data_IF_796537651201
#
_entry.id   IF_796537651201
#
_cell.length_a   1.000
_cell.length_b   1.000
_cell.length_c   1.000
_cell.angle_alpha   90.00
_cell.angle_beta   90.00
_cell.angle_gamma   90.00
#
_symmetry.space_group_name_H-M   'P 1'
#
loop_
_entity.id
_entity.type
_entity.pdbx_description
1 polymer ?
#
# COMPACT_ATOMS: atom_id res chain seq x y z
N UNK A 1 -14.63 -7.86 0.55
CA UNK A 1 -13.66 -6.88 0.09
C UNK A 1 -14.17 -5.89 -1.04
N UNK A 2 -14.06 -4.71 -1.36
CA UNK A 2 -14.73 -3.79 -2.51
C UNK A 2 -13.39 -3.13 -2.78
N UNK A 3 -12.70 -2.72 -3.85
CA UNK A 3 -12.18 -1.31 -4.49
C UNK A 3 -12.30 -0.27 -3.75
N UNK A 4 -11.21 0.30 -3.31
CA UNK A 4 -11.54 1.35 -2.23
C UNK A 4 -11.03 1.13 -0.37
N UNK A 5 -11.56 0.30 -0.21
CA UNK A 5 -11.76 -0.33 1.22
C UNK A 5 -10.69 -0.29 1.98
N UNK A 6 -10.42 1.22 3.06
CA UNK A 6 -9.22 0.33 3.82
C UNK A 6 -9.63 -0.72 4.48
N UNK A 7 -8.40 -1.09 4.94
CA UNK A 7 -8.19 -2.77 5.68
C UNK A 7 -6.95 -2.26 6.44
N UNK A 8 -7.37 -3.44 7.62
CA UNK A 8 -6.54 -3.34 8.55
C UNK A 8 -6.06 -5.11 8.39
N UNK A 9 -5.22 -5.66 7.98
CA UNK A 9 -4.38 -6.69 8.16
C UNK A 9 -3.61 -6.83 9.61
N UNK A 10 -3.82 -7.92 10.56
CA UNK A 10 -2.80 -8.49 11.07
C UNK A 10 -1.83 -9.59 11.19
N UNK A 11 -1.11 -9.96 11.97
CA UNK A 11 -0.05 -10.64 11.10
C UNK A 11 -0.51 -12.47 11.16
N UNK A 12 -0.21 -12.68 10.17
CA UNK A 12 -0.67 -14.09 9.74
C UNK A 12 -2.01 -14.19 9.16
N UNK A 13 -2.80 -12.83 9.27
CA UNK A 13 -3.91 -13.32 7.89
C UNK A 13 -3.43 -12.92 6.75
N UNK A 14 -4.24 -14.05 5.67
CA UNK A 14 -4.45 -14.11 4.20
C UNK A 14 -5.01 -13.21 3.82
N UNK A 15 -4.77 -11.90 2.79
CA UNK A 15 -5.43 -11.08 1.83
C UNK A 15 -5.70 -11.93 1.07
N UNK A 16 -7.45 -11.25 0.76
CA UNK A 16 -8.50 -11.64 -0.12
C UNK A 16 -7.97 -11.20 -2.16
N UNK A 17 -7.27 -9.93 -1.56
CA UNK A 17 -7.41 -9.10 -2.77
C UNK A 17 -5.76 -8.27 -2.73
N UNK A 18 -5.73 -7.63 -4.36
CA UNK A 18 -4.42 -6.88 -4.17
C UNK A 18 -4.71 -5.53 -3.13
N UNK A 19 -3.25 -5.15 -2.42
CA UNK A 19 -3.58 -4.07 -1.36
C UNK A 19 -2.61 -3.04 -1.88
N UNK A 20 -2.62 -2.14 -1.69
CA UNK A 20 -1.45 -0.89 -1.40
C UNK A 20 -1.62 -1.17 0.20
N UNK A 21 -0.20 -1.41 0.10
CA UNK A 21 0.16 -1.23 1.90
C UNK A 21 0.36 0.36 2.14
N UNK A 22 -0.55 1.21 2.99
CA UNK A 22 -0.32 2.82 3.04
C UNK A 22 -0.11 2.90 4.96
N UNK A 23 0.31 2.07 5.65
CA UNK A 23 1.05 2.32 6.79
C UNK A 23 1.09 1.08 7.73
N UNK A 24 2.39 0.66 8.50
CA UNK A 24 2.98 -0.57 8.93
C UNK A 24 2.89 -0.22 10.23
N UNK A 25 2.99 -1.60 10.86
CA UNK A 25 3.58 -1.58 12.62
C UNK A 25 5.17 -1.14 12.95
N UNK A 26 5.62 -1.78 11.80
CA UNK A 26 7.30 -1.99 11.34
C UNK A 26 8.16 -0.72 11.37
N UNK A 27 9.24 -0.51 12.20
CA UNK A 27 9.76 0.62 11.83
C UNK A 27 10.43 0.55 10.46
N UNK A 28 10.62 2.09 10.07
CA UNK A 28 10.86 2.23 8.54
C UNK A 28 9.94 1.80 7.35
N UNK A 29 8.56 1.48 7.67
CA UNK A 29 7.32 1.34 7.09
C UNK A 29 7.71 0.57 5.96
N UNK A 30 8.41 -0.53 6.72
CA UNK A 30 7.75 -1.88 6.10
C UNK A 30 7.04 -2.90 6.41
N UNK A 31 6.61 -3.96 5.57
CA UNK A 31 6.24 -4.98 5.70
C UNK A 31 6.63 -6.19 5.45
N UNK A 32 6.13 -7.70 5.71
CA UNK A 32 6.65 -9.00 5.52
C UNK A 32 5.58 -9.65 5.02
N UNK A 33 5.82 -10.09 3.67
CA UNK A 33 4.49 -10.71 2.69
C UNK A 33 5.59 -11.87 2.72
N UNK A 34 4.49 -13.39 2.43
CA UNK A 34 4.60 -14.34 2.12
C UNK A 34 3.60 -14.53 0.67
N UNK A 35 4.36 -15.12 0.10
CA UNK A 35 4.18 -15.30 -1.58
C UNK A 35 4.03 -16.70 -2.34
N UNK A 36 4.46 -17.40 -1.11
CA UNK A 36 4.76 -19.10 -1.19
C UNK A 36 2.93 -19.58 -1.94
N UNK A 37 1.96 -19.24 -2.39
CA UNK A 37 0.83 -19.09 -2.98
C UNK A 37 0.66 -19.01 -4.26
N UNK A 38 1.58 -17.88 -4.91
CA UNK A 38 1.94 -17.16 -6.18
C UNK A 38 2.69 -17.84 -6.57
N UNK A 39 4.27 -17.32 -6.09
CA UNK A 39 5.53 -17.81 -7.12
C UNK A 39 5.87 -19.01 -6.48
N UNK A 40 5.78 -19.66 -5.13
CA UNK A 40 6.27 -21.09 -5.11
C UNK A 40 7.51 -20.62 -3.78
N UNK A 41 7.66 -19.46 -3.67
CA UNK A 41 8.51 -18.61 -3.17
C UNK A 41 8.39 -18.88 -1.74
N UNK A 42 9.59 -19.52 -0.19
CA UNK A 42 9.33 -20.01 0.91
C UNK A 42 9.46 -18.38 2.00
N UNK A 43 10.17 -17.40 1.02
CA UNK A 43 10.79 -16.58 1.63
C UNK A 43 9.84 -15.66 1.72
N UNK A 44 10.00 -14.72 3.42
CA UNK A 44 9.27 -13.47 3.33
C UNK A 44 9.74 -12.20 2.80
N UNK A 45 8.89 -11.74 1.75
CA UNK A 45 9.68 -10.69 1.00
C UNK A 45 9.27 -9.41 1.91
N UNK A 46 10.00 -8.46 1.43
CA UNK A 46 10.04 -7.26 2.72
C UNK A 46 9.51 -6.00 1.20
N UNK A 47 8.45 -5.53 2.10
CA UNK A 47 7.50 -4.75 1.09
C UNK A 47 7.37 -3.54 1.91
N UNK A 48 7.58 -1.81 1.04
CA UNK A 48 7.75 -0.69 1.75
C UNK A 48 6.17 -0.26 1.56
N UNK A 49 5.62 0.55 2.31
CA UNK A 49 4.85 0.92 2.63
C UNK A 49 4.37 2.54 1.56
N UNK A 50 3.01 2.69 0.51
CA UNK A 50 3.64 3.67 0.11
C UNK A 50 4.17 4.99 0.57
N UNK A 51 4.49 5.95 0.17
CA UNK A 51 5.64 7.17 0.29
C UNK A 51 4.62 8.32 1.08
N UNK A 52 4.43 8.10 2.43
CA UNK A 52 3.33 9.06 2.67
C UNK A 52 3.72 9.42 4.10
N UNK A 53 3.04 10.44 4.97
CA UNK A 53 3.27 10.65 6.08
C UNK A 53 2.45 9.83 6.91
N UNK A 54 1.60 8.99 6.77
CA UNK A 54 0.39 8.17 7.26
C UNK A 54 1.08 7.24 8.18
N UNK A 55 0.29 7.38 9.32
CA UNK A 55 0.67 6.43 10.81
C UNK A 55 -0.15 5.46 11.33
N UNK A 56 0.10 4.22 11.27
CA UNK A 56 -0.53 3.24 11.74
C UNK A 56 -1.03 3.65 12.88
N UNK A 57 -2.33 4.42 12.65
CA UNK A 57 -2.93 5.44 14.04
C UNK A 57 -4.59 6.12 13.47
N UNK A 58 -5.43 5.33 14.35
CA UNK A 58 -6.77 5.49 13.73
C UNK A 58 -7.03 7.17 13.32
N UNK A 59 -6.43 8.23 14.40
CA UNK A 59 -6.84 9.78 13.18
C UNK A 59 -5.94 10.12 12.27
N UNK A 60 -5.12 9.01 11.91
CA UNK A 60 -4.73 9.57 10.41
C UNK A 60 -5.05 8.87 9.20
N UNK A 61 -5.80 7.40 9.83
CA UNK A 61 -6.45 6.80 8.46
C UNK A 61 -8.00 7.57 8.29
N UNK A 62 -8.47 8.06 9.48
CA UNK A 62 -9.76 8.56 9.52
C UNK A 62 -9.37 10.36 8.55
N UNK A 63 -7.79 11.16 9.14
CA UNK A 63 -7.86 12.29 8.20
C UNK A 63 -7.56 11.89 6.47
N UNK A 64 -6.76 10.60 6.60
CA UNK A 64 -6.53 9.93 4.85
C UNK A 64 -8.23 9.86 3.58
N UNK A 65 -8.95 9.33 5.25
CA UNK A 65 -10.11 8.70 4.30
C UNK A 65 -11.14 9.94 3.83
N UNK A 66 -11.20 10.53 4.83
CA UNK A 66 -11.80 12.21 4.28
C UNK A 66 -11.10 13.29 3.43
N UNK A 67 -10.12 13.14 2.92
CA UNK A 67 -9.36 13.59 2.13
C UNK A 67 -9.82 13.39 0.87
N UNK A 68 -10.57 12.81 0.74
CA UNK A 68 -10.93 12.17 -0.70
C UNK A 68 -9.45 12.30 -1.99
N UNK A 69 -8.47 11.30 -1.27
CA UNK A 69 -7.15 11.10 -2.22
C UNK A 69 -7.27 10.01 -3.51
N UNK A 70 -7.07 10.57 -4.29
CA UNK A 70 -7.48 9.12 -5.86
C UNK A 70 -5.87 8.54 -5.78
N UNK A 71 -6.31 7.43 -6.40
CA UNK A 71 -5.20 6.69 -6.25
C UNK A 71 -5.14 5.96 -8.06
N UNK A 72 -4.23 6.34 -8.34
CA UNK A 72 -4.00 6.03 -10.11
C UNK A 72 -2.96 5.16 -10.66
N UNK A 73 -3.26 3.87 -11.14
CA UNK A 73 -2.60 2.64 -11.37
C UNK A 73 -2.82 2.33 -12.44
N UNK A 74 -2.30 1.28 -12.82
CA UNK A 74 -2.25 0.85 -14.58
C UNK A 74 -3.11 0.01 -14.77
N UNK A 75 -3.64 -0.52 -15.44
CA UNK A 75 -4.71 -1.48 -15.74
C UNK A 75 -4.37 -3.07 -15.41
N UNK A 76 -5.17 -3.64 -14.69
CA UNK A 76 -5.25 -5.03 -14.20
C UNK A 76 -4.21 -5.60 -15.38
N UNK A 77 -3.27 -6.66 -14.62
CA UNK A 77 -2.35 -6.58 -16.04
C UNK A 77 -1.68 -8.05 -15.32
N UNK A 78 -0.99 -8.85 -15.98
CA UNK A 78 -0.54 -10.68 -15.19
C UNK A 78 1.10 -10.07 -14.63
N UNK A 79 1.71 -9.03 -14.47
CA UNK A 79 2.98 -8.70 -14.09
C UNK A 79 3.12 -8.74 -12.77
N UNK A 80 3.15 -10.06 -11.89
CA UNK A 80 3.33 -10.06 -10.18
C UNK A 80 4.72 -9.69 -9.65
N UNK A 81 5.16 -8.83 -10.46
CA UNK A 81 6.09 -8.39 -9.50
C UNK A 81 6.55 -6.84 -10.18
N UNK A 82 5.52 -6.25 -10.34
CA UNK A 82 5.30 -4.95 -10.82
C UNK A 82 3.90 -3.99 -10.73
N UNK A 83 3.92 -2.80 -9.79
CA UNK A 83 3.03 -2.50 -9.57
C UNK A 83 3.34 -0.66 -9.75
N UNK A 84 2.84 -0.02 -10.58
CA UNK A 84 3.24 1.51 -10.62
C UNK A 84 1.90 2.60 -10.78
N UNK A 85 1.47 3.39 -9.74
CA UNK A 85 0.95 4.01 -9.45
C UNK A 85 1.19 5.43 -8.96
N UNK A 86 0.48 6.55 -8.47
CA UNK A 86 0.62 7.64 -7.65
C UNK A 86 -0.34 8.25 -7.27
N UNK A 87 -0.66 8.72 -6.20
CA UNK A 87 -1.87 9.16 -4.94
C UNK A 87 -1.80 10.70 -5.21
N UNK A 88 -3.25 11.06 -5.69
CA UNK A 88 -2.98 12.69 -5.74
C UNK A 88 -4.28 13.18 -4.55
N UNK A 89 -4.10 14.40 -4.28
CA UNK A 89 -5.48 14.64 -3.20
C UNK A 89 -4.93 15.74 -2.68
N UNK A 90 -5.53 16.40 -1.56
CA UNK A 90 -5.18 17.65 -0.29
C UNK A 90 -5.18 17.25 0.26
N UNK A 91 -4.85 15.83 1.14
CA UNK A 91 -4.43 15.36 2.17
C UNK A 91 -2.99 15.76 2.24
N UNK A 92 -2.69 16.40 3.84
CA UNK A 92 -1.60 16.94 3.93
C UNK A 92 -0.47 15.62 4.55
N UNK A 93 -1.08 14.48 4.59
CA UNK A 93 -0.16 13.01 4.46
C UNK A 93 0.73 12.59 3.58
N UNK A 94 -0.27 13.64 1.69
CA UNK A 94 0.53 13.06 1.09
C UNK A 94 2.06 13.70 0.64
N UNK A 95 3.04 13.70 -0.11
CA UNK A 95 3.80 14.35 0.03
C UNK A 95 3.77 15.22 -1.18
N UNK A 96 4.21 16.33 -1.09
CA UNK A 96 4.48 17.82 -2.25
C UNK A 96 4.51 17.10 -3.50
N UNK A 97 3.68 17.82 -4.40
CA UNK A 97 4.06 17.73 -6.14
C UNK A 97 4.99 17.80 -6.83
N UNK A 98 6.45 18.43 -5.73
CA UNK A 98 7.56 18.00 -6.26
C UNK A 98 7.84 16.87 -6.74
N UNK A 99 7.98 15.90 -5.94
CA UNK A 99 7.83 14.68 -5.40
C UNK A 99 6.22 14.25 -5.02
N UNK A 100 5.25 13.74 -7.01
CA UNK A 100 4.19 12.88 -7.01
C UNK A 100 4.43 12.06 -6.08
N UNK A 101 3.39 11.23 -5.40
CA UNK A 101 4.00 10.28 -4.35
C UNK A 101 3.54 8.92 -5.12
N UNK A 102 4.32 8.90 -6.53
CA UNK A 102 4.65 7.96 -7.65
C UNK A 102 5.26 7.02 -6.52
N UNK A 103 4.64 5.32 -6.45
CA UNK A 103 5.04 4.38 -5.64
C UNK A 103 5.01 3.52 -6.94
N UNK A 104 6.73 2.56 -7.04
CA UNK A 104 6.44 1.02 -7.78
C UNK A 104 6.43 0.50 -5.99
N UNK A 105 5.54 -0.25 -5.88
CA UNK A 105 5.75 -1.42 -5.63
C UNK A 105 5.97 -2.45 -5.93
N UNK A 106 6.46 -3.56 -5.23
CA UNK A 106 6.87 -4.88 -6.16
C UNK A 106 5.12 -5.28 -5.36
N UNK A 107 4.86 -6.33 -5.72
CA UNK A 107 3.77 -6.89 -5.19
C UNK A 107 4.28 -8.35 -4.99
N UNK A 108 4.96 -9.02 -4.44
CA UNK A 108 5.13 -10.39 -4.30
C UNK A 108 5.36 -10.37 -2.70
#
# INVERSE_FOLDING_TARGET
LHVGQLIRAVNGEQLAADCLILATSEPGSVAYVETANLDGESNLKVRQAAPTRLRNCEESMNEFWRSNTEIYYDAPNRNIYEFQGYMSGHSKLLLPPHDSASFSAEFT
#
